data_IF_707529699828
#
_entry.id   IF_707529699828
#
_cell.length_a   1.000
_cell.length_b   1.000
_cell.length_c   1.000
_cell.angle_alpha   90.00
_cell.angle_beta   90.00
_cell.angle_gamma   90.00
#
_symmetry.space_group_name_H-M   'P 1'
#
loop_
_entity.id
_entity.type
_entity.pdbx_description
1 polymer ?
#
# COMPACT_ATOMS: atom_id res chain seq x y z
N UNK A 1 14.18 -7.38 3.72
CA UNK A 1 12.65 -7.39 3.29
C UNK A 1 12.01 -6.43 3.46
N UNK A 2 11.90 -5.37 2.21
CA UNK A 2 11.14 -4.10 2.26
C UNK A 2 9.78 -4.23 2.28
N UNK A 3 9.41 -3.24 3.19
CA UNK A 3 7.36 -3.40 3.61
C UNK A 3 6.56 -3.45 2.64
N UNK A 4 7.41 -2.55 1.43
CA UNK A 4 6.26 -2.14 0.25
C UNK A 4 6.16 -3.66 -0.51
N UNK A 5 6.69 -4.81 -0.58
CA UNK A 5 6.62 -6.09 -0.81
C UNK A 5 5.92 -6.63 -0.57
N UNK A 6 5.97 -6.80 0.83
CA UNK A 6 4.58 -7.75 1.69
C UNK A 6 3.71 -7.11 1.62
N UNK A 7 3.09 -5.19 0.80
CA UNK A 7 1.98 -5.17 1.23
C UNK A 7 1.48 -4.98 -0.20
N UNK A 8 2.47 -5.62 -1.35
CA UNK A 8 2.03 -5.55 -2.45
C UNK A 8 1.51 -6.87 -2.41
N UNK A 9 2.01 -7.82 -1.72
CA UNK A 9 1.11 -9.41 -1.94
C UNK A 9 0.58 -9.04 -1.36
N UNK A 10 0.17 -8.59 -0.23
CA UNK A 10 -1.04 -8.75 1.02
C UNK A 10 -2.26 -8.43 -0.13
N UNK A 11 -2.46 -7.23 -1.26
CA UNK A 11 -2.88 -6.37 -1.72
C UNK A 11 -3.07 -7.35 -2.93
N UNK A 12 -2.33 -7.99 -3.61
CA UNK A 12 -2.45 -8.78 -4.62
C UNK A 12 -3.77 -10.24 -4.38
N UNK A 13 -2.92 -10.78 -2.77
CA UNK A 13 -3.79 -12.04 -2.27
C UNK A 13 -5.15 -11.63 -1.89
N UNK A 14 -5.45 -9.97 -2.17
CA UNK A 14 -6.82 -9.56 -1.32
C UNK A 14 -6.94 -9.79 -0.24
N UNK A 15 -5.63 -10.01 0.78
CA UNK A 15 -5.75 -9.63 2.17
C UNK A 15 -5.71 -8.44 2.87
N UNK A 16 -5.34 -7.75 2.13
CA UNK A 16 -5.86 -6.00 1.99
C UNK A 16 -6.19 -5.45 1.30
N UNK A 17 -7.41 -4.52 1.93
CA UNK A 17 -8.15 -3.65 1.36
C UNK A 17 -7.41 -2.32 0.66
N UNK A 18 -7.89 -1.65 -0.01
CA UNK A 18 -7.09 -0.07 -0.20
C UNK A 18 -6.70 1.02 1.02
N UNK A 19 -8.32 1.09 1.81
CA UNK A 19 -8.17 1.57 3.35
C UNK A 19 -7.23 1.26 4.28
N UNK A 20 -6.65 -0.16 4.01
CA UNK A 20 -5.69 -0.61 5.21
C UNK A 20 -4.38 -0.49 4.61
N UNK A 21 -3.93 -0.27 3.23
CA UNK A 21 -3.20 0.18 2.35
C UNK A 21 -2.70 1.85 2.90
N UNK A 22 -3.86 2.65 2.56
CA UNK A 22 -3.64 3.59 2.65
C UNK A 22 -3.27 4.33 4.20
N UNK A 23 -4.03 3.16 5.69
CA UNK A 23 -3.57 3.79 6.82
C UNK A 23 -2.53 3.45 7.29
N UNK A 24 -1.52 2.48 6.40
CA UNK A 24 -0.30 2.31 6.91
C UNK A 24 0.74 3.33 6.04
N UNK A 25 -0.06 4.06 4.78
CA UNK A 25 0.94 5.54 4.40
C UNK A 25 1.59 6.06 5.75
N UNK A 26 2.91 6.66 5.51
CA UNK A 26 3.09 7.42 6.33
C UNK A 26 4.08 6.59 8.03
N UNK A 27 3.17 5.00 7.50
CA UNK A 27 3.92 4.88 9.01
C UNK A 27 5.16 3.28 8.12
N UNK A 28 4.41 2.80 7.09
CA UNK A 28 5.18 1.92 6.20
C UNK A 28 5.61 1.91 5.28
N UNK A 29 4.53 2.82 4.41
CA UNK A 29 5.46 2.68 3.04
C UNK A 29 4.91 4.25 3.29
N UNK A 30 5.45 4.90 2.38
CA UNK A 30 5.48 6.34 1.28
C UNK A 30 3.73 6.43 0.36
N UNK A 31 3.48 7.82 0.24
CA UNK A 31 2.26 7.87 -0.65
C UNK A 31 2.76 7.61 -2.26
N UNK A 32 3.84 7.27 -2.84
CA UNK A 32 4.48 6.88 -4.30
C UNK A 32 4.05 5.39 -3.93
N UNK A 33 4.80 4.74 -3.01
CA UNK A 33 4.46 2.93 -2.64
C UNK A 33 3.19 2.99 -2.77
N UNK A 34 2.20 3.74 -2.22
CA UNK A 34 0.97 3.68 -2.48
C UNK A 34 0.39 3.20 -3.49
N UNK A 35 0.82 4.85 -3.96
CA UNK A 35 0.25 4.75 -5.55
C UNK A 35 0.90 3.40 -6.78
N UNK A 36 2.11 3.22 -6.88
CA UNK A 36 2.53 1.62 -7.05
C UNK A 36 1.89 0.63 -7.01
N UNK A 37 1.14 0.27 -5.09
CA UNK A 37 0.47 -1.00 -4.92
C UNK A 37 -0.38 -0.61 -5.68
N UNK A 38 -1.57 0.33 -5.81
CA UNK A 38 -2.68 0.52 -5.80
C UNK A 38 -3.46 1.06 -7.13
N UNK A 39 -2.62 1.65 -7.60
CA UNK A 39 -2.47 2.25 -9.16
C UNK A 39 -3.46 3.23 -9.16
N UNK A 40 -3.51 4.04 -8.11
CA UNK A 40 -4.45 5.30 -7.81
C UNK A 40 -4.01 6.03 -6.88
N UNK A 41 -3.52 7.47 -7.03
CA UNK A 41 -3.31 8.38 -6.46
C UNK A 41 -3.47 8.63 -5.06
N UNK A 42 -2.34 8.21 -4.46
CA UNK A 42 -2.78 8.83 -2.94
C UNK A 42 -3.70 10.20 -2.35
N UNK A 43 -4.64 10.25 -2.20
CA UNK A 43 -5.39 11.47 -1.99
C UNK A 43 -6.05 11.46 -0.31
N UNK A 44 -5.29 11.98 0.73
CA UNK A 44 -4.74 12.24 1.64
C UNK A 44 -6.42 12.75 2.44
#
# INVERSE_FOLDING_TARGET
MIWFDRIKFYYEQGLWSKERVHNVVGKVITAEEYEEITGEPYIA
#
